data_IF_617685269449
#
_entry.id   IF_617685269449
#
_cell.length_a   1.000
_cell.length_b   1.000
_cell.length_c   1.000
_cell.angle_alpha   90.00
_cell.angle_beta   90.00
_cell.angle_gamma   90.00
#
_symmetry.space_group_name_H-M   'P 1'
#
loop_
_entity.id
_entity.type
_entity.pdbx_description
1 polymer ?
#
# COMPACT_ATOMS: atom_id res chain seq x y z
N UNK A 1 -3.38 24.12 7.84
CA UNK A 1 -2.80 22.97 7.23
C UNK A 1 -2.82 21.45 7.83
N UNK A 2 -3.59 20.41 6.85
CA UNK A 2 -3.18 19.40 7.06
C UNK A 2 -2.95 18.83 5.68
N UNK A 3 -2.28 17.91 5.65
CA UNK A 3 -1.83 17.27 4.60
C UNK A 3 -1.53 15.67 4.83
N UNK A 4 -2.10 14.73 3.86
CA UNK A 4 -1.96 13.67 3.75
C UNK A 4 -1.54 12.95 2.49
N UNK A 5 -0.50 11.81 2.76
CA UNK A 5 0.42 10.74 1.82
C UNK A 5 0.03 9.33 2.59
N UNK A 6 0.32 8.43 1.95
CA UNK A 6 0.03 6.83 1.83
C UNK A 6 1.09 6.40 0.89
N UNK A 7 1.31 4.84 1.56
CA UNK A 7 1.33 4.04 0.32
C UNK A 7 2.68 3.80 0.07
N UNK A 8 3.63 4.69 0.98
CA UNK A 8 5.20 4.76 0.97
C UNK A 8 6.08 3.58 0.43
N UNK A 9 5.50 2.56 1.31
CA UNK A 9 6.03 0.85 1.33
C UNK A 9 7.49 0.95 0.96
N UNK A 10 7.80 1.83 2.34
CA UNK A 10 9.56 1.28 2.42
C UNK A 10 10.27 0.11 2.93
N UNK A 11 11.02 -0.36 1.60
CA UNK A 11 11.42 -2.10 1.67
C UNK A 11 12.84 -1.84 2.13
N UNK A 12 13.59 -3.06 2.35
CA UNK A 12 15.06 -3.38 2.56
C UNK A 12 15.66 -3.46 0.82
N UNK A 13 15.19 -3.45 0.56
CA UNK A 13 15.46 -3.55 -1.06
C UNK A 13 15.51 -4.94 -1.78
N UNK A 14 15.50 -5.82 -0.98
CA UNK A 14 15.60 -7.43 -1.45
C UNK A 14 14.48 -8.11 -2.13
N UNK A 15 13.31 -7.49 -1.87
CA UNK A 15 12.04 -8.13 -2.97
C UNK A 15 11.78 -7.15 -3.82
N UNK A 16 12.70 -5.77 -3.50
CA UNK A 16 12.29 -4.73 -5.21
C UNK A 16 12.72 -3.69 -4.62
N UNK A 17 13.42 -2.74 -5.52
CA UNK A 17 14.10 -1.29 -4.98
C UNK A 17 13.23 -0.43 -5.49
N UNK A 18 12.40 -0.04 -4.89
CA UNK A 18 10.89 0.57 -5.03
C UNK A 18 11.16 2.27 -4.10
N UNK A 19 11.38 2.18 -3.15
CA UNK A 19 12.03 3.44 -2.27
C UNK A 19 11.82 4.57 -2.96
N UNK A 20 10.94 5.09 -2.19
CA UNK A 20 11.38 6.84 -2.30
C UNK A 20 12.14 7.55 -2.44
N UNK A 21 12.64 8.12 -3.49
CA UNK A 21 14.38 8.84 -3.15
C UNK A 21 14.00 10.08 -2.21
N UNK A 22 14.85 10.52 -1.22
CA UNK A 22 14.73 11.57 0.01
C UNK A 22 14.67 12.87 -0.96
N UNK A 23 15.22 12.82 -2.17
CA UNK A 23 14.92 14.08 -3.00
C UNK A 23 13.77 14.42 -3.00
N UNK A 24 13.24 13.85 -3.27
CA UNK A 24 11.42 13.26 -4.08
C UNK A 24 10.51 14.03 -2.25
N UNK A 25 11.02 13.47 -1.13
CA UNK A 25 10.22 14.23 0.16
C UNK A 25 11.04 15.78 0.47
N UNK A 26 12.10 16.36 -0.17
CA UNK A 26 12.29 17.59 0.18
C UNK A 26 12.01 18.83 -0.95
N UNK A 27 11.54 17.85 -2.36
CA UNK A 27 10.46 18.66 -3.09
C UNK A 27 9.65 18.77 -2.34
N UNK A 28 8.55 18.19 -2.24
CA UNK A 28 7.05 18.04 -1.44
C UNK A 28 7.41 18.77 -0.28
N UNK A 29 8.44 18.49 0.81
CA UNK A 29 8.49 20.10 2.11
C UNK A 29 8.74 21.26 1.58
N UNK A 30 9.63 21.28 0.78
CA UNK A 30 9.32 22.71 -0.20
C UNK A 30 8.03 23.08 -0.58
N UNK A 31 7.48 22.78 -1.67
CA UNK A 31 6.60 22.75 -2.10
C UNK A 31 5.36 22.44 -0.76
N UNK A 32 5.25 22.03 0.49
CA UNK A 32 4.21 22.60 1.47
C UNK A 32 4.48 23.64 1.59
N UNK A 33 5.75 23.77 2.60
CA UNK A 33 6.12 24.90 3.18
C UNK A 33 6.07 26.61 2.05
N UNK A 34 6.38 26.46 0.71
CA UNK A 34 5.71 27.64 -0.13
C UNK A 34 4.78 27.63 0.17
N UNK A 35 3.26 27.13 -0.27
CA UNK A 35 2.21 26.83 0.32
C UNK A 35 2.11 27.98 1.42
N UNK A 36 2.45 27.23 2.42
CA UNK A 36 1.82 27.88 3.98
C UNK A 36 2.36 29.40 3.80
N UNK A 37 4.28 29.77 3.56
CA UNK A 37 4.50 31.22 3.24
C UNK A 37 3.63 31.92 2.50
N UNK A 38 3.02 30.93 1.45
CA UNK A 38 2.23 32.05 0.28
C UNK A 38 0.97 32.57 1.51
N UNK A 39 0.13 31.76 2.15
CA UNK A 39 -1.06 31.76 2.74
C UNK A 39 -0.33 33.17 3.79
N UNK A 40 0.67 32.97 4.41
CA UNK A 40 0.87 34.35 5.19
C UNK A 40 1.46 35.55 4.90
N UNK A 41 1.75 35.22 3.41
CA UNK A 41 2.42 36.56 2.54
C UNK A 41 0.55 37.28 2.23
N UNK A 42 -0.43 36.27 1.69
CA UNK A 42 -1.74 36.78 2.10
C UNK A 42 -2.64 37.22 3.22
N UNK A 43 -1.72 37.57 3.92
CA UNK A 43 -2.39 37.75 5.48
C UNK A 43 -3.04 36.40 6.10
N UNK A 44 -3.15 35.58 5.49
CA UNK A 44 -3.77 34.22 6.76
C UNK A 44 -2.71 34.00 7.86
N UNK A 45 -3.39 33.13 8.27
CA UNK A 45 -2.73 32.71 9.80
C UNK A 45 -2.61 31.17 9.89
N UNK A 46 -1.41 30.69 9.91
CA UNK A 46 -1.25 28.95 9.42
C UNK A 46 -0.96 28.88 11.21
N UNK A 47 -1.46 28.23 12.36
CA UNK A 47 -1.54 27.91 13.60
C UNK A 47 -0.67 26.39 13.69
N UNK A 48 -1.10 25.88 12.69
CA UNK A 48 -0.66 24.03 13.13
C UNK A 48 -0.24 23.90 11.84
N UNK A 49 0.06 22.69 11.17
CA UNK A 49 0.44 22.28 10.45
C UNK A 49 0.46 20.66 10.24
N UNK A 50 -0.20 19.86 10.39
CA UNK A 50 -0.20 18.48 10.16
C UNK A 50 0.11 17.57 9.00
N UNK A 51 0.80 16.32 9.12
CA UNK A 51 1.50 15.49 8.28
C UNK A 51 1.08 14.34 8.34
N UNK A 52 0.01 13.95 8.25
CA UNK A 52 -0.69 12.48 8.47
C UNK A 52 0.28 11.43 7.30
N UNK A 53 0.75 10.44 8.12
CA UNK A 53 1.19 9.33 6.80
C UNK A 53 -0.02 8.34 7.29
N UNK A 54 -0.83 7.79 6.03
CA UNK A 54 -2.05 7.32 6.12
C UNK A 54 -1.97 5.69 5.74
N UNK A 55 -1.53 5.32 6.71
CA UNK A 55 -1.28 4.21 6.02
C UNK A 55 0.00 3.45 5.61
N UNK A 56 0.33 1.95 5.25
CA UNK A 56 1.54 1.30 4.19
C UNK A 56 3.05 2.25 4.04
N UNK A 57 3.58 3.07 5.22
CA UNK A 57 4.48 3.65 5.36
C UNK A 57 5.42 2.95 5.07
N UNK A 58 5.80 1.48 5.57
CA UNK A 58 6.72 0.75 5.63
C UNK A 58 6.10 -0.88 5.09
N UNK A 59 6.94 -1.76 4.19
CA UNK A 59 6.34 -2.78 4.04
C UNK A 59 7.43 -3.65 5.00
N UNK A 60 6.85 -4.44 5.45
CA UNK A 60 7.66 -5.74 6.58
C UNK A 60 6.81 -7.19 5.72
N UNK A 61 6.22 -6.97 4.78
CA UNK A 61 5.98 -8.69 3.96
C UNK A 61 6.59 -8.61 3.26
N UNK A 62 7.30 -7.79 2.32
CA UNK A 62 7.64 -7.99 1.22
C UNK A 62 9.36 -7.73 1.38
N UNK A 63 9.62 -8.93 1.70
CA UNK A 63 11.60 -9.02 1.94
C UNK A 63 11.55 -10.78 1.80
N UNK A 64 13.15 -10.93 1.34
CA UNK A 64 13.56 -11.75 1.35
C UNK A 64 13.73 -12.71 2.56
N UNK A 65 13.81 -11.84 3.93
CA UNK A 65 14.43 -12.21 5.08
C UNK A 65 13.18 -13.26 5.54
N UNK A 66 12.44 -13.18 4.83
CA UNK A 66 11.16 -14.09 6.16
C UNK A 66 11.61 -15.57 5.30
N UNK A 67 12.30 -16.39 4.31
CA UNK A 67 12.55 -16.90 3.98
C UNK A 67 13.79 -17.78 4.80
N UNK A 68 14.79 -16.97 5.19
CA UNK A 68 15.66 -17.61 6.08
C UNK A 68 15.08 -18.17 7.69
N UNK A 69 13.79 -17.46 7.36
CA UNK A 69 12.93 -18.26 8.99
C UNK A 69 12.03 -19.14 8.54
N UNK A 70 11.49 -20.55 9.74
CA UNK A 70 10.93 -21.11 9.91
C UNK A 70 9.21 -20.66 9.37
N UNK A 71 8.64 -21.16 8.77
CA UNK A 71 6.82 -20.72 8.80
C UNK A 71 6.31 -20.43 9.79
N UNK A 72 6.32 -20.83 11.25
CA UNK A 72 5.93 -20.80 12.28
C UNK A 72 6.40 -19.14 12.89
N UNK A 73 7.76 -18.88 12.07
CA UNK A 73 8.33 -17.38 12.82
C UNK A 73 7.82 -16.52 11.64
N UNK A 74 7.04 -16.55 10.90
CA UNK A 74 6.34 -15.59 10.03
C UNK A 74 5.38 -14.92 10.02
N UNK A 75 4.57 -14.11 9.56
CA UNK A 75 3.81 -13.03 10.49
C UNK A 75 2.35 -13.72 10.61
N UNK A 76 2.20 -15.02 9.70
CA UNK A 76 1.01 -15.99 9.90
C UNK A 76 1.57 -16.46 10.95
N UNK A 77 2.64 -17.22 11.85
CA UNK A 77 2.87 -17.94 12.32
C UNK A 77 2.77 -18.01 13.66
N UNK A 78 2.84 -19.22 14.58
CA UNK A 78 2.22 -18.87 15.80
C UNK A 78 3.29 -18.87 16.63
N UNK A 79 4.80 -18.78 16.84
CA UNK A 79 5.81 -18.09 17.40
C UNK A 79 5.84 -16.62 17.46
N UNK A 80 5.23 -15.97 18.41
CA UNK A 80 4.78 -14.65 19.14
C UNK A 80 6.11 -13.97 18.83
N UNK A 81 7.17 -14.39 19.93
CA UNK A 81 8.23 -13.93 19.56
C UNK A 81 9.18 -14.07 19.10
N UNK A 82 9.22 -14.98 18.09
CA UNK A 82 10.25 -14.89 17.06
C UNK A 82 9.68 -14.10 16.00
N UNK A 83 8.40 -13.94 15.90
CA UNK A 83 8.06 -12.83 14.78
C UNK A 83 8.08 -11.87 15.06
N UNK A 84 8.26 -11.41 16.42
CA UNK A 84 8.59 -9.99 17.09
C UNK A 84 10.41 -10.01 16.58
N UNK A 85 10.86 -10.90 17.12
CA UNK A 85 12.46 -10.82 16.88
C UNK A 85 12.65 -10.59 15.29
N UNK A 86 12.41 -11.40 14.69
CA UNK A 86 12.25 -11.21 13.48
C UNK A 86 11.94 -9.76 12.33
N UNK A 87 10.78 -9.49 12.90
CA UNK A 87 9.98 -8.00 12.08
C UNK A 87 10.66 -7.19 12.75
N UNK A 88 11.37 -7.20 14.22
CA UNK A 88 12.54 -5.99 14.58
C UNK A 88 13.50 -5.91 13.57
N UNK A 89 14.38 -7.29 13.23
CA UNK A 89 15.39 -7.24 12.22
C UNK A 89 15.16 -6.82 10.74
N UNK A 90 13.97 -7.20 10.40
CA UNK A 90 13.52 -6.67 8.85
C UNK A 90 13.53 -4.88 8.93
N UNK A 91 12.83 -4.30 10.18
CA UNK A 91 12.47 -3.17 10.23
C UNK A 91 13.87 -2.47 10.33
N UNK A 92 14.87 -3.02 11.35
CA UNK A 92 16.43 -2.49 11.02
C UNK A 92 16.73 -2.03 9.52
N UNK A 93 16.64 -3.16 8.76
CA UNK A 93 16.79 -3.25 6.79
C UNK A 93 16.07 -2.25 6.41
N UNK A 94 15.18 -2.14 6.96
CA UNK A 94 14.17 -0.79 5.96
C UNK A 94 14.73 0.42 6.57
N UNK A 95 15.13 0.51 7.30
CA UNK A 95 15.74 1.59 7.94
C UNK A 95 17.09 2.28 7.28
N UNK A 96 17.98 1.07 7.71
CA UNK A 96 19.03 0.95 7.09
C UNK A 96 19.50 1.81 5.66
N UNK A 97 18.68 0.80 4.70
CA UNK A 97 18.42 1.02 3.34
C UNK A 97 17.99 2.42 2.95
N UNK A 98 16.79 3.04 3.73
CA UNK A 98 16.41 4.64 3.39
C UNK A 98 17.02 5.40 4.60
N UNK A 99 18.16 5.23 4.81
CA UNK A 99 18.55 6.07 6.34
C UNK A 99 18.53 7.52 5.85
N UNK A 100 18.63 7.87 4.65
CA UNK A 100 18.61 9.17 4.56
C UNK A 100 17.88 10.25 4.55
N UNK A 101 16.33 9.11 3.97
CA UNK A 101 14.99 9.61 4.13
C UNK A 101 14.37 9.80 5.45
N UNK A 102 14.59 8.69 6.51
CA UNK A 102 14.57 8.39 7.43
C UNK A 102 15.11 9.68 8.52
N UNK A 103 16.15 9.76 8.48
CA UNK A 103 17.08 10.78 8.88
C UNK A 103 16.32 12.53 8.26
N UNK A 104 15.96 12.76 7.66
CA UNK A 104 15.03 14.14 7.20
C UNK A 104 13.63 14.02 7.75
N UNK A 105 12.89 12.36 7.89
CA UNK A 105 12.00 12.69 8.28
C UNK A 105 11.90 12.45 9.93
N UNK A 106 13.05 12.24 10.65
CA UNK A 106 13.11 12.24 11.88
C UNK A 106 13.32 13.50 12.33
N UNK A 107 13.91 15.13 11.31
CA UNK A 107 14.69 15.82 11.82
C UNK A 107 13.56 16.79 11.94
N UNK A 108 13.97 18.47 12.42
CA UNK A 108 13.02 19.71 12.46
C UNK A 108 12.69 20.21 11.17
N UNK A 109 11.76 19.75 10.51
CA UNK A 109 11.27 20.41 9.42
C UNK A 109 11.46 22.02 9.06
N UNK A 110 10.95 22.67 10.52
CA UNK A 110 10.32 23.88 10.27
C UNK A 110 12.35 24.95 10.08
N UNK A 111 12.81 24.04 10.58
CA UNK A 111 13.90 24.99 10.14
C UNK A 111 14.89 24.92 8.81
N UNK A 112 14.51 23.96 8.24
CA UNK A 112 15.62 22.97 7.08
C UNK A 112 14.27 23.69 5.91
N UNK A 113 13.35 24.13 6.11
CA UNK A 113 12.05 24.14 4.60
C UNK A 113 11.56 25.17 4.84
N UNK A 114 11.68 25.84 5.93
CA UNK A 114 11.31 27.31 6.57
C UNK A 114 9.58 27.67 6.39
N UNK A 115 8.98 26.26 7.48
CA UNK A 115 7.36 26.31 7.68
C UNK A 115 7.62 27.31 8.81
N UNK A 116 6.46 28.04 8.83
CA UNK A 116 5.84 28.92 9.83
C UNK A 116 5.90 27.91 10.80
N UNK A 117 5.57 26.60 11.13
CA UNK A 117 4.96 25.83 12.27
C UNK A 117 6.06 24.61 12.18
N UNK A 118 6.35 24.12 13.22
CA UNK A 118 6.94 22.98 12.74
C UNK A 118 5.53 21.89 12.59
N UNK A 119 5.97 20.63 11.82
CA UNK A 119 4.87 19.95 11.26
C UNK A 119 4.78 19.02 11.76
N UNK A 120 3.45 18.67 13.00
CA UNK A 120 3.30 17.67 13.34
C UNK A 120 3.01 16.57 12.13
N UNK A 121 3.67 15.34 13.07
CA UNK A 121 3.86 14.16 12.26
C UNK A 121 2.91 13.30 13.02
N UNK A 122 1.87 12.46 12.21
CA UNK A 122 0.82 11.81 12.86
C UNK A 122 1.03 10.28 11.61
N UNK A 123 1.17 9.27 12.20
CA UNK A 123 1.22 8.08 11.73
C UNK A 123 0.29 6.99 12.16
N UNK A 124 -0.48 6.28 10.69
CA UNK A 124 -1.90 5.19 10.81
C UNK A 124 -1.05 4.03 10.23
N UNK A 125 -1.48 2.86 10.58
CA UNK A 125 -0.97 1.73 10.00
C UNK A 125 -1.62 1.31 9.60
N UNK A 126 -1.37 0.76 8.26
CA UNK A 126 -1.98 0.22 6.92
C UNK A 126 -1.67 -1.37 7.32
N UNK A 127 -2.10 -2.46 5.92
CA UNK A 127 -1.94 -3.65 6.50
C UNK A 127 -0.92 -3.93 6.17
N UNK A 128 0.29 -3.86 5.17
CA UNK A 128 1.50 -3.96 5.19
C UNK A 128 2.94 -3.61 5.92
N UNK A 129 1.97 -2.83 7.00
CA UNK A 129 3.11 -2.24 8.77
C UNK A 129 2.14 -2.65 9.99
N UNK A 130 1.02 -3.33 10.05
CA UNK A 130 -0.06 -4.21 10.66
C UNK A 130 1.21 -4.52 12.28
N UNK A 131 2.50 -5.19 11.50
CA UNK A 131 3.40 -5.33 12.68
C UNK A 131 3.72 -3.91 13.42
N UNK A 132 4.05 -3.03 12.74
CA UNK A 132 4.93 -1.76 13.27
C UNK A 132 3.75 -1.33 14.77
N UNK A 133 2.42 -1.66 14.43
CA UNK A 133 0.96 -1.41 15.58
C UNK A 133 1.21 -2.30 16.61
N UNK A 134 1.49 -3.91 16.07
CA UNK A 134 1.36 -5.06 16.81
C UNK A 134 2.16 -5.02 18.09
N UNK A 135 3.48 -4.63 17.84
CA UNK A 135 4.90 -4.97 18.85
C UNK A 135 5.22 -3.43 19.67
N UNK A 136 5.11 -3.65 20.57
CA UNK A 136 5.59 -2.07 21.24
C UNK A 136 7.16 -1.74 20.96
N UNK A 137 8.15 -2.47 20.81
CA UNK A 137 9.39 -2.37 20.20
C UNK A 137 9.32 -1.80 18.91
N UNK A 138 8.29 -2.04 18.14
CA UNK A 138 8.21 -1.36 17.04
C UNK A 138 7.69 -0.36 16.46
N UNK A 139 6.97 0.18 17.32
CA UNK A 139 5.66 1.17 17.84
C UNK A 139 6.95 2.53 17.88
N UNK A 140 8.05 1.96 19.30
CA UNK A 140 8.67 2.66 19.68
C UNK A 140 10.27 3.17 18.42
N UNK A 141 10.45 2.21 17.32
CA UNK A 141 10.97 2.47 16.71
C UNK A 141 10.23 3.33 15.63
N UNK A 142 9.08 3.44 15.09
CA UNK A 142 8.20 4.16 14.15
C UNK A 142 8.63 5.01 14.65
N UNK A 143 8.03 5.84 15.78
CA UNK A 143 8.52 7.47 16.76
C UNK A 143 9.81 7.94 16.17
N UNK A 144 10.74 7.02 16.72
CA UNK A 144 12.04 7.34 17.00
C UNK A 144 11.85 7.81 15.51
N UNK A 145 11.96 7.19 13.93
CA UNK A 145 12.32 7.24 12.89
C UNK A 145 11.85 8.20 11.99
N UNK A 146 10.29 8.52 12.97
CA UNK A 146 9.61 9.51 11.81
C UNK A 146 9.28 10.44 12.66
N UNK A 147 10.28 10.80 13.58
CA UNK A 147 10.14 12.15 14.65
C UNK A 147 8.73 12.65 15.40
N UNK A 148 8.30 10.89 15.41
CA UNK A 148 7.04 10.94 16.04
C UNK A 148 6.99 11.23 17.70
N UNK A 149 6.64 11.69 18.86
CA UNK A 149 6.45 11.94 20.07
C UNK A 149 6.35 10.08 20.79
N UNK A 150 7.06 9.64 21.37
CA UNK A 150 7.37 8.22 22.31
C UNK A 150 5.95 7.97 22.86
N UNK A 151 5.19 6.62 22.29
CA UNK A 151 3.97 6.31 22.76
C UNK A 151 4.01 4.70 23.41
N UNK A 152 3.22 4.60 24.48
CA UNK A 152 3.00 3.30 25.05
C UNK A 152 1.69 2.13 24.55
N UNK A 153 0.69 3.23 23.93
CA UNK A 153 -0.59 2.76 23.39
C UNK A 153 -0.75 2.76 21.31
N UNK A 154 -0.80 1.81 21.23
CA UNK A 154 -0.95 1.50 19.71
C UNK A 154 -1.28 3.12 19.10
N UNK A 155 -0.77 3.00 17.91
CA UNK A 155 -1.47 3.92 16.87
C UNK A 155 -2.67 4.12 16.18
N UNK A 156 -3.11 4.88 16.24
CA UNK A 156 -4.92 5.25 16.14
C UNK A 156 -4.99 4.47 14.80
N UNK A 157 -5.71 3.93 14.30
CA UNK A 157 -6.50 3.36 12.64
C UNK A 157 -7.18 4.41 11.98
N UNK A 158 -7.64 5.77 12.48
CA UNK A 158 -8.12 6.59 11.99
C UNK A 158 -8.03 7.85 12.04
N UNK A 159 -7.76 8.74 11.59
CA UNK A 159 -8.43 10.15 11.82
C UNK A 159 -8.76 11.04 11.73
N UNK A 160 -9.56 11.96 12.57
CA UNK A 160 -10.55 12.54 12.37
C UNK A 160 -10.27 13.97 12.71
N UNK A 161 -10.80 14.86 11.79
CA UNK A 161 -10.61 16.44 12.43
C UNK A 161 -12.19 17.27 11.75
N UNK A 162 -12.63 17.29 12.73
CA UNK A 162 -13.94 18.45 12.45
C UNK A 162 -13.63 19.89 11.59
N UNK A 163 -12.69 20.63 12.19
CA UNK A 163 -11.79 21.91 11.65
C UNK A 163 -11.81 22.04 10.15
N UNK A 164 -11.11 20.60 9.80
CA UNK A 164 -10.97 20.48 8.53
C UNK A 164 -12.03 19.83 7.31
N UNK A 165 -12.86 19.12 8.79
CA UNK A 165 -14.11 18.44 7.70
C UNK A 165 -13.48 17.33 7.69
N UNK A 166 -12.51 16.56 8.19
CA UNK A 166 -11.82 15.22 7.58
C UNK A 166 -12.10 14.18 8.21
N UNK A 167 -12.42 12.72 7.34
CA UNK A 167 -12.15 11.45 8.44
C UNK A 167 -11.08 10.96 7.07
N UNK A 168 -10.33 10.24 8.03
CA UNK A 168 -9.57 9.25 7.00
C UNK A 168 -8.88 8.46 7.77
N UNK A 169 -8.33 6.92 6.99
CA UNK A 169 -8.34 6.14 7.81
C UNK A 169 -7.70 5.05 6.37
N UNK A 170 -6.88 4.01 6.67
CA UNK A 170 -5.75 3.23 5.16
C UNK A 170 -7.01 3.04 4.08
N UNK A 171 -7.99 2.31 4.53
CA UNK A 171 -9.22 1.73 3.37
C UNK A 171 -8.89 0.22 3.45
N UNK A 172 -8.02 -0.18 4.18
CA UNK A 172 -7.63 -1.98 3.45
C UNK A 172 -9.14 -2.26 4.26
N UNK A 173 -9.40 -1.86 5.31
CA UNK A 173 -10.86 -2.68 6.02
C UNK A 173 -11.79 -2.72 5.27
N UNK A 174 -12.05 -2.17 4.05
CA UNK A 174 -13.16 -2.49 3.02
C UNK A 174 -12.52 -4.06 2.12
N UNK A 175 -11.28 -3.93 1.94
CA UNK A 175 -10.62 -5.22 1.18
C UNK A 175 -10.59 -6.40 2.28
N UNK A 176 -11.31 -7.53 1.74
CA UNK A 176 -11.63 -8.87 2.23
C UNK A 176 -10.37 -9.95 2.45
N UNK A 177 -9.26 -9.45 1.17
CA UNK A 177 -8.11 -10.25 1.39
C UNK A 177 -6.71 -9.57 2.40
N UNK A 178 -7.42 -8.02 2.82
CA UNK A 178 -6.34 -7.41 2.91
C UNK A 178 -6.70 -7.10 4.75
N UNK A 179 -8.15 -7.38 5.15
CA UNK A 179 -8.45 -7.31 6.93
C UNK A 179 -9.25 -8.37 6.94
N UNK A 180 -9.16 -8.63 8.08
CA UNK A 180 -10.43 -10.10 8.58
C UNK A 180 -11.06 -9.50 10.02
N UNK A 181 -10.75 -8.39 10.31
CA UNK A 181 -11.31 -7.47 11.71
C UNK A 181 -13.19 -7.09 10.99
N UNK A 182 -13.79 -6.84 11.85
CA UNK A 182 -15.05 -5.88 12.13
C UNK A 182 -14.88 -4.85 11.20
N UNK A 183 -15.79 -4.13 10.65
CA UNK A 183 -15.17 -2.70 10.41
C UNK A 183 -15.57 -2.35 11.87
N UNK A 184 -14.68 -1.95 12.74
CA UNK A 184 -14.64 -1.36 14.26
C UNK A 184 -13.47 -0.35 14.21
N UNK A 185 -13.26 0.50 15.93
CA UNK A 185 -12.52 0.41 15.76
C UNK A 185 -10.87 0.29 17.01
N UNK A 186 -12.09 -1.12 17.04
CA UNK A 186 -11.11 -2.12 18.12
C UNK A 186 -9.60 -2.34 17.85
N UNK A 187 -8.45 -1.96 18.04
CA UNK A 187 -7.20 -2.52 17.29
C UNK A 187 -7.47 -3.79 17.49
N UNK A 188 -7.82 -4.58 18.25
CA UNK A 188 -7.78 -6.33 18.15
C UNK A 188 -8.12 -6.85 17.23
N UNK A 189 -9.18 -6.35 16.30
CA UNK A 189 -9.41 -6.44 14.83
C UNK A 189 -8.48 -6.29 13.92
N UNK A 190 -7.88 -5.23 13.47
CA UNK A 190 -6.44 -4.62 12.96
C UNK A 190 -5.48 -5.82 13.16
N UNK A 191 -5.37 -6.30 14.60
CA UNK A 191 -3.72 -7.18 14.84
C UNK A 191 -4.42 -8.74 13.99
N UNK A 192 -5.44 -9.06 13.52
CA UNK A 192 -5.99 -10.21 12.90
C UNK A 192 -5.24 -10.67 11.47
N UNK A 193 -4.67 -11.60 11.48
CA UNK A 193 -3.61 -11.94 10.28
C UNK A 193 -4.60 -11.89 8.94
N UNK A 194 -4.08 -11.00 7.75
CA UNK A 194 -5.39 -11.52 6.30
C UNK A 194 -4.68 -12.30 5.83
N UNK A 195 -5.25 -12.87 4.62
CA UNK A 195 -4.62 -13.90 3.87
C UNK A 195 -4.19 -12.68 2.77
N UNK A 196 -4.16 -11.67 2.71
CA UNK A 196 -2.77 -10.83 2.08
C UNK A 196 -1.64 -10.93 2.70
N UNK A 197 -1.43 -11.16 3.61
CA UNK A 197 -0.07 -11.31 4.38
C UNK A 197 0.75 -12.00 3.38
N UNK A 198 0.25 -13.67 3.47
CA UNK A 198 0.93 -14.84 2.96
C UNK A 198 1.18 -14.35 1.55
N UNK A 199 -0.40 -14.30 0.86
CA UNK A 199 -0.31 -13.72 -0.71
C UNK A 199 1.31 -12.94 -0.83
N UNK A 200 1.26 -11.57 -0.28
CA UNK A 200 2.43 -10.70 -0.42
C UNK A 200 4.25 -11.21 -0.20
N UNK A 201 3.90 -12.25 0.86
CA UNK A 201 4.91 -12.68 0.95
C UNK A 201 5.51 -13.98 0.21
N UNK A 202 4.82 -15.24 0.41
CA UNK A 202 4.37 -16.72 0.11
C UNK A 202 4.57 -16.38 -1.78
N UNK A 203 3.77 -15.81 -2.59
CA UNK A 203 3.82 -15.70 -4.20
C UNK A 203 4.63 -14.44 -4.12
N UNK A 204 4.19 -13.67 -4.19
CA UNK A 204 5.14 -12.17 -4.75
C UNK A 204 6.32 -12.22 -4.66
N UNK A 205 7.15 -12.05 -3.13
CA UNK A 205 8.00 -11.93 -2.98
C UNK A 205 8.49 -12.78 -3.15
N UNK A 206 8.37 -13.90 -2.67
CA UNK A 206 9.07 -15.47 -3.10
C UNK A 206 9.71 -16.03 -4.36
N UNK A 207 8.30 -15.59 -4.91
CA UNK A 207 8.67 -15.76 -6.92
C UNK A 207 9.74 -15.42 -7.08
N UNK A 208 10.12 -14.19 -7.56
CA UNK A 208 12.02 -13.95 -7.45
C UNK A 208 12.48 -14.62 -7.09
N UNK A 209 12.71 -14.66 -5.21
CA UNK A 209 13.61 -15.10 -4.77
C UNK A 209 13.77 -16.69 -5.11
N UNK A 210 12.64 -17.43 -5.63
CA UNK A 210 12.62 -18.89 -6.01
C UNK A 210 13.34 -18.71 -7.19
N UNK A 211 12.99 -18.08 -8.49
CA UNK A 211 13.54 -17.90 -9.71
C UNK A 211 15.30 -17.97 -9.56
N UNK A 212 15.57 -17.35 -8.75
CA UNK A 212 17.19 -16.53 -8.80
C UNK A 212 17.87 -17.44 -7.89
N UNK A 213 17.14 -19.11 -7.34
CA UNK A 213 17.46 -19.93 -6.75
C UNK A 213 17.83 -20.69 -7.94
N UNK A 214 17.38 -20.81 -8.45
CA UNK A 214 17.86 -22.10 -9.69
C UNK A 214 19.09 -22.25 -10.61
N UNK A 215 19.68 -23.46 -10.54
CA UNK A 215 20.62 -23.58 -11.09
C UNK A 215 21.33 -22.53 -12.47
N UNK A 216 19.69 -23.04 -13.14
CA UNK A 216 20.36 -22.47 -14.88
C UNK A 216 20.81 -20.87 -14.57
N UNK A 217 19.85 -20.34 -13.89
CA UNK A 217 20.00 -19.00 -13.60
C UNK A 217 21.34 -18.63 -12.80
N UNK A 218 21.55 -19.16 -11.99
CA UNK A 218 23.16 -18.85 -11.54
C UNK A 218 24.13 -18.71 -11.94
N UNK A 219 23.75 -19.67 -13.24
CA UNK A 219 25.01 -19.70 -14.78
C UNK A 219 25.11 -18.36 -15.64
N UNK A 220 23.93 -17.87 -15.83
CA UNK A 220 23.99 -16.57 -16.29
C UNK A 220 24.74 -15.24 -16.35
N UNK A 221 25.01 -14.70 -16.95
CA UNK A 221 25.38 -13.25 -16.64
C UNK A 221 25.42 -12.49 -15.77
N UNK A 222 25.93 -11.81 -14.54
CA UNK A 222 25.44 -11.22 -13.37
C UNK A 222 23.77 -9.63 -13.61
N UNK A 223 24.48 -9.27 -15.12
CA UNK A 223 23.63 -8.49 -15.78
C UNK A 223 22.03 -9.01 -15.71
N UNK A 224 22.69 -10.14 -16.58
CA UNK A 224 20.84 -10.95 -17.07
C UNK A 224 20.30 -11.56 -15.67
N UNK A 225 20.81 -11.92 -14.89
CA UNK A 225 20.19 -11.88 -13.38
C UNK A 225 19.51 -11.23 -12.83
N UNK A 226 20.48 -10.13 -12.58
CA UNK A 226 19.57 -8.50 -12.18
C UNK A 226 18.93 -8.18 -12.66
N UNK A 227 18.74 -8.23 -14.31
CA UNK A 227 17.49 -7.90 -15.06
C UNK A 227 16.12 -8.73 -15.20
N UNK A 228 16.67 -10.25 -14.97
CA UNK A 228 15.96 -10.58 -14.81
C UNK A 228 14.89 -10.96 -13.22
N UNK A 229 15.85 -10.77 -12.00
CA UNK A 229 14.82 -10.60 -10.98
C UNK A 229 14.42 -9.29 -10.96
N UNK A 230 14.56 -7.85 -10.97
CA UNK A 230 14.04 -6.67 -11.33
C UNK A 230 12.75 -6.84 -11.80
N UNK A 231 12.54 -7.70 -13.14
CA UNK A 231 11.46 -8.10 -14.00
C UNK A 231 10.10 -8.42 -13.37
N UNK A 232 10.77 -9.77 -12.27
CA UNK A 232 9.49 -10.34 -11.31
C UNK A 232 9.24 -9.66 -10.04
N UNK A 233 10.19 -9.12 -9.68
CA UNK A 233 10.12 -8.11 -7.89
C UNK A 233 9.62 -7.18 -8.78
N UNK A 234 8.77 -6.29 -10.27
CA UNK A 234 7.46 -5.45 -10.72
C UNK A 234 6.45 -6.00 -10.45
N UNK A 235 6.39 -7.16 -10.26
CA UNK A 235 4.78 -7.90 -10.28
C UNK A 235 4.32 -6.98 -9.26
N UNK A 236 4.58 -6.28 -8.35
CA UNK A 236 3.56 -6.11 -7.45
C UNK A 236 3.35 -4.18 -7.77
N UNK A 237 3.89 -3.75 -8.50
CA UNK A 237 3.84 -2.36 -9.42
C UNK A 237 2.63 -2.84 -10.25
N UNK A 238 2.24 -3.73 -10.23
CA UNK A 238 0.98 -3.79 -11.66
C UNK A 238 -0.21 -3.68 -11.21
N UNK A 239 -0.81 -2.27 -12.43
CA UNK A 239 -2.11 -2.27 -11.67
C UNK A 239 -3.20 -2.17 -13.36
N UNK A 240 -3.92 -2.27 -13.30
CA UNK A 240 -5.15 -3.04 -11.51
C UNK A 240 -4.58 -4.46 -11.58
N UNK A 241 -4.52 -4.84 -10.37
CA UNK A 241 -4.36 -6.39 -10.13
C UNK A 241 -4.97 -7.72 -10.90
N UNK A 242 -5.74 -7.40 -11.46
CA UNK A 242 -6.41 -8.22 -12.38
C UNK A 242 -5.36 -8.20 -13.80
N UNK A 243 -4.44 -7.43 -14.18
CA UNK A 243 -3.29 -7.58 -15.36
C UNK A 243 -2.10 -8.24 -14.58
N UNK A 244 -1.96 -8.62 -13.01
CA UNK A 244 -0.26 -9.18 -12.89
C UNK A 244 -0.31 -10.54 -13.45
N UNK A 245 -1.38 -11.27 -14.05
CA UNK A 245 -1.43 -12.55 -14.78
C UNK A 245 -0.90 -12.11 -16.51
N UNK A 246 -1.01 -11.34 -16.71
CA UNK A 246 -0.94 -10.70 -18.32
C UNK A 246 0.72 -10.16 -17.78
N UNK A 247 0.96 -9.76 -16.94
CA UNK A 247 2.58 -8.98 -16.33
C UNK A 247 3.61 -10.47 -16.48
N UNK A 248 3.02 -11.50 -15.92
CA UNK A 248 3.46 -12.49 -15.63
C UNK A 248 3.86 -13.26 -17.01
N UNK A 249 3.01 -13.30 -17.82
CA UNK A 249 3.14 -14.11 -19.45
C UNK A 249 3.97 -12.98 -20.24
N UNK A 250 3.66 -11.80 -19.59
CA UNK A 250 4.05 -10.40 -20.70
C UNK A 250 6.32 -10.92 -20.39
N UNK A 251 6.47 -10.95 -18.96
CA UNK A 251 7.70 -11.58 -18.66
C UNK A 251 8.41 -12.82 -19.18
N UNK A 252 7.32 -13.42 -18.95
CA UNK A 252 7.74 -15.30 -19.59
C UNK A 252 8.16 -15.19 -21.39
N UNK A 253 7.03 -14.18 -21.90
CA UNK A 253 7.57 -14.12 -23.53
C UNK A 253 8.65 -13.52 -23.86
N UNK A 254 9.40 -12.48 -23.02
CA UNK A 254 10.50 -11.74 -22.93
C UNK A 254 11.91 -13.22 -22.42
N UNK A 255 11.75 -14.03 -21.75
CA UNK A 255 12.59 -14.83 -21.58
C UNK A 255 12.25 -16.39 -21.77
N UNK A 256 11.74 -16.73 -22.65
CA UNK A 256 11.50 -17.99 -23.89
C UNK A 256 12.53 -18.67 -23.42
N UNK A 257 13.97 -18.86 -23.51
CA UNK A 257 14.80 -19.66 -23.22
C UNK A 257 14.81 -20.20 -21.47
N UNK A 258 14.20 -18.92 -20.70
CA UNK A 258 13.69 -19.96 -19.71
C UNK A 258 12.86 -20.13 -18.95
N UNK A 259 11.80 -20.32 -19.71
CA UNK A 259 10.01 -20.45 -19.62
C UNK A 259 9.92 -21.84 -18.62
N UNK A 260 10.56 -23.05 -18.68
CA UNK A 260 10.30 -23.89 -18.07
C UNK A 260 10.79 -23.40 -16.67
N UNK A 261 12.10 -22.76 -16.41
CA UNK A 261 12.30 -22.21 -14.98
C UNK A 261 11.16 -21.72 -14.50
N UNK A 262 11.01 -20.89 -15.23
CA UNK A 262 10.03 -19.67 -14.68
C UNK A 262 8.85 -20.48 -14.32
N UNK A 263 8.02 -21.54 -15.22
CA UNK A 263 7.14 -21.96 -14.81
C UNK A 263 6.88 -23.07 -13.64
N UNK A 264 8.11 -23.50 -13.56
CA UNK A 264 8.57 -24.89 -12.22
C UNK A 264 8.66 -23.93 -11.34
N UNK A 265 8.95 -22.73 -10.99
CA UNK A 265 9.13 -21.83 -10.02
C UNK A 265 8.01 -21.35 -9.52
N UNK A 266 6.99 -20.74 -10.63
CA UNK A 266 5.14 -20.25 -10.37
C UNK A 266 4.33 -21.32 -9.59
N UNK A 267 4.76 -22.60 -10.64
CA UNK A 267 4.30 -23.67 -9.85
C UNK A 267 4.41 -24.11 -8.17
N UNK A 268 5.83 -24.24 -8.25
CA UNK A 268 6.58 -24.47 -7.00
C UNK A 268 5.84 -23.68 -5.73
N UNK A 269 5.66 -22.29 -5.95
CA UNK A 269 5.27 -21.27 -5.25
C UNK A 269 4.20 -21.30 -4.63
N UNK A 270 3.00 -21.50 -5.61
CA UNK A 270 1.56 -21.85 -5.38
C UNK A 270 1.21 -23.24 -5.08
N UNK A 271 2.18 -24.36 -5.04
CA UNK A 271 2.18 -25.67 -4.32
C UNK A 271 2.39 -25.19 -2.51
N UNK A 272 4.06 -24.63 -2.22
CA UNK A 272 4.14 -24.07 -1.43
C UNK A 272 3.03 -23.34 -0.31
N UNK A 273 2.10 -22.36 -0.94
CA UNK A 273 1.37 -21.67 -0.29
C UNK A 273 0.39 -22.20 -0.21
N UNK A 274 -0.42 -23.18 -1.28
CA UNK A 274 -1.48 -23.91 -0.65
C UNK A 274 -1.16 -25.36 0.68
N UNK A 275 -0.06 -25.08 0.71
CA UNK A 275 0.79 -25.95 2.10
C UNK A 275 0.77 -25.95 3.15
N UNK A 276 0.28 -24.56 3.40
CA UNK A 276 0.38 -23.58 4.34
C UNK A 276 -0.76 -23.82 5.10
N UNK A 277 -0.22 -24.32 6.69
CA UNK A 277 -1.83 -24.46 7.62
C UNK A 277 -2.44 -23.30 7.55
N UNK A 278 -1.61 -21.92 7.89
CA UNK A 278 -3.04 -20.83 7.89
C UNK A 278 -3.92 -20.87 6.25
N UNK A 279 -3.05 -20.79 5.50
CA UNK A 279 -3.88 -20.99 4.15
C UNK A 279 -5.21 -22.43 4.13
N UNK A 280 -4.74 -23.02 4.46
CA UNK A 280 -5.81 -24.06 4.60
C UNK A 280 -6.90 -23.96 5.76
N UNK A 281 -6.40 -23.39 6.88
CA UNK A 281 -7.39 -23.17 7.46
C UNK A 281 -7.93 -22.04 6.98
N UNK A 282 -7.50 -20.89 6.54
CA UNK A 282 -8.64 -19.51 6.13
C UNK A 282 -9.67 -19.83 4.91
N UNK A 283 -9.11 -20.95 3.72
CA UNK A 283 -10.02 -21.48 3.27
C UNK A 283 -11.16 -22.37 3.67
N UNK A 284 -10.79 -23.13 4.67
CA UNK A 284 -11.55 -23.50 5.34
C UNK A 284 -12.98 -22.95 5.85
N UNK A 285 -12.62 -21.67 6.59
CA UNK A 285 -13.66 -20.54 7.09
C UNK A 285 -14.52 -19.46 5.77
N UNK A 286 -13.81 -19.58 4.74
CA UNK A 286 -14.25 -18.57 3.61
C UNK A 286 -14.80 -19.12 2.85
N UNK A 287 -14.48 -20.69 2.75
CA UNK A 287 -15.28 -21.45 1.74
C UNK A 287 -16.56 -21.71 1.93
N UNK A 288 -17.77 -20.82 1.57
CA UNK A 288 -18.76 -21.25 1.67
C UNK A 288 -19.89 -21.85 0.77
N UNK A 289 -20.48 -23.01 0.99
CA UNK A 289 -21.01 -24.22 0.33
C UNK A 289 -22.24 -23.46 -0.53
N UNK A 290 -22.67 -22.41 0.13
CA UNK A 290 -24.19 -21.21 -0.82
C UNK A 290 -23.61 -20.19 -1.63
N UNK A 291 -21.99 -19.94 -1.14
CA UNK A 291 -21.72 -18.72 -2.55
C UNK A 291 -20.40 -19.52 -2.94
N UNK A 292 -20.73 -19.61 -4.56
CA UNK A 292 -19.94 -20.21 -6.11
C UNK A 292 -19.16 -19.20 -5.81
N UNK A 293 -18.77 -18.10 -5.25
CA UNK A 293 -18.26 -16.70 -5.56
C UNK A 293 -18.09 -16.20 -4.35
N UNK A 294 -17.05 -16.61 -3.24
CA UNK A 294 -16.58 -15.95 -2.13
C UNK A 294 -14.87 -15.58 -2.28
N UNK A 295 -14.79 -15.08 -1.71
CA UNK A 295 -12.83 -14.55 -1.33
C UNK A 295 -12.08 -16.17 -1.93
N UNK A 296 -12.39 -17.13 -1.20
CA UNK A 296 -11.83 -18.34 -1.42
C UNK A 296 -11.86 -19.00 -3.06
N UNK A 297 -12.61 -19.08 -3.54
CA UNK A 297 -13.10 -19.10 -4.93
C UNK A 297 -12.59 -17.92 -6.23
N UNK A 298 -12.31 -16.25 -5.72
CA UNK A 298 -11.11 -15.60 -6.32
C UNK A 298 -9.67 -16.37 -5.91
N UNK A 299 -9.39 -16.44 -5.18
CA UNK A 299 -7.97 -16.54 -5.24
C UNK A 299 -7.71 -18.09 -5.49
N UNK A 300 -8.84 -19.09 -5.44
CA UNK A 300 -8.24 -20.30 -6.09
C UNK A 300 -8.41 -20.70 -7.01
N UNK A 301 -9.08 -19.34 -8.17
CA UNK A 301 -9.60 -19.56 -9.87
C UNK A 301 -8.16 -18.70 -10.00
N UNK A 302 -7.71 -17.48 -9.63
CA UNK A 302 -6.55 -16.54 -9.69
C UNK A 302 -5.27 -17.84 -10.16
N UNK A 303 -4.86 -18.50 -8.59
CA UNK A 303 -4.04 -19.62 -9.02
C UNK A 303 -4.16 -20.84 -9.72
N UNK A 304 -5.04 -21.39 -10.03
CA UNK A 304 -5.50 -22.29 -10.76
C UNK A 304 -5.07 -21.75 -12.86
N UNK A 305 -5.79 -20.78 -12.76
CA UNK A 305 -5.56 -19.87 -14.21
C UNK A 305 -3.78 -19.99 -14.14
N UNK A 306 -2.84 -19.41 -12.99
CA UNK A 306 -1.50 -19.47 -12.78
C UNK A 306 -0.96 -20.86 -13.41
N UNK A 307 -1.33 -21.75 -12.54
CA UNK A 307 -1.14 -23.41 -12.82
C UNK A 307 -1.64 -23.54 -14.22
N UNK A 308 -2.44 -23.26 -14.93
CA UNK A 308 -3.13 -23.52 -16.17
C UNK A 308 -2.13 -23.20 -17.52
N UNK A 309 -0.94 -22.01 -17.11
CA UNK A 309 -0.68 -21.02 -17.89
C UNK A 309 0.55 -21.84 -18.93
N UNK A 310 0.98 -23.23 -17.94
CA UNK A 310 1.78 -24.07 -18.83
C UNK A 310 1.16 -24.68 -19.99
N UNK A 311 -0.07 -24.80 -19.91
CA UNK A 311 -0.92 -25.99 -20.63
C UNK A 311 -1.40 -25.20 -21.59
N UNK A 312 -2.10 -23.97 -21.25
CA UNK A 312 -2.89 -23.87 -22.64
C UNK A 312 -2.10 -21.92 -23.39
N UNK A 313 -2.70 -22.39 -24.63
CA UNK A 313 -1.93 -20.37 -25.16
C UNK A 313 -3.20 -19.56 -24.92
N UNK A 314 -2.06 -18.75 -24.57
CA UNK A 314 -2.76 -16.94 -24.30
C UNK A 314 -4.27 -16.92 -24.71
N UNK A 315 -4.37 -17.26 -26.15
CA UNK A 315 -5.70 -16.77 -26.49
C UNK A 315 -7.04 -17.51 -25.99
N UNK A 316 -6.89 -18.69 -25.50
CA UNK A 316 -7.55 -19.32 -24.72
C UNK A 316 -7.89 -19.25 -23.41
N UNK A 317 -6.83 -18.28 -22.66
CA UNK A 317 -6.88 -17.98 -21.46
C UNK A 317 -7.00 -16.71 -21.51
N UNK A 318 -7.23 -15.56 -22.11
CA UNK A 318 -7.80 -14.27 -22.04
C UNK A 318 -9.54 -14.20 -21.76
N UNK A 319 -10.42 -15.05 -22.59
CA UNK A 319 -11.23 -14.77 -21.81
C UNK A 319 -11.66 -14.85 -20.23
N UNK A 320 -11.29 -16.47 -20.09
CA UNK A 320 -11.03 -16.59 -18.44
C UNK A 320 -10.47 -15.38 -17.74
N UNK A 321 -9.52 -14.65 -18.28
CA UNK A 321 -8.78 -13.70 -17.18
C UNK A 321 -9.40 -12.82 -17.35
N UNK A 322 -10.10 -12.07 -18.00
CA UNK A 322 -11.38 -11.05 -18.50
C UNK A 322 -12.36 -11.39 -17.37
N UNK A 323 -12.91 -13.13 -16.92
CA UNK A 323 -14.05 -12.84 -16.61
C UNK A 323 -13.20 -12.90 -14.72
N UNK A 324 -12.24 -13.50 -14.37
CA UNK A 324 -11.56 -13.12 -13.33
C UNK A 324 -11.20 -11.47 -13.06
N UNK A 325 -10.85 -10.92 -13.76
CA UNK A 325 -10.59 -9.54 -13.93
C UNK A 325 -11.69 -8.43 -13.67
N UNK A 326 -12.82 -9.00 -13.92
CA UNK A 326 -14.34 -7.54 -13.55
C UNK A 326 -14.42 -8.03 -11.95
N UNK A 327 -14.20 -9.24 -11.74
CA UNK A 327 -14.52 -9.51 -10.29
C UNK A 327 -13.67 -8.71 -9.26
N UNK A 328 -12.08 -8.14 -9.57
CA UNK A 328 -11.69 -7.69 -9.05
C UNK A 328 -11.55 -6.17 -8.90
N UNK A 329 -12.43 -5.50 -10.49
CA UNK A 329 -12.88 -4.38 -10.90
C UNK A 329 -13.43 -3.55 -10.21
N UNK A 330 -14.32 -3.48 -9.05
CA UNK A 330 -15.30 -2.98 -8.14
C UNK A 330 -14.14 -2.37 -7.07
N UNK A 331 -14.37 -0.74 -7.32
CA UNK A 331 -14.13 -0.09 -5.90
C UNK A 331 -14.68 0.02 -4.87
N UNK A 332 -14.79 -0.63 -4.20
CA UNK A 332 -15.50 -1.45 -3.19
C UNK A 332 -15.01 0.13 -1.97
N UNK A 333 -14.42 0.94 -1.65
CA UNK A 333 -13.69 2.04 -1.28
C UNK A 333 -14.96 3.41 -1.57
N UNK A 334 -15.29 3.33 -2.48
CA UNK A 334 -16.50 4.25 -3.03
C UNK A 334 -17.80 4.14 -2.05
N UNK A 335 -18.01 3.37 -2.20
CA UNK A 335 -19.05 2.55 -1.78
C UNK A 335 -18.98 2.66 -0.12
N UNK A 336 -18.14 1.68 0.49
CA UNK A 336 -17.85 2.29 1.81
C UNK A 336 -17.56 3.74 2.26
N UNK A 337 -16.69 4.24 1.91
CA UNK A 337 -16.81 5.76 2.04
C UNK A 337 -18.37 6.43 2.17
N UNK A 338 -19.01 6.23 1.09
CA UNK A 338 -20.62 6.69 1.26
C UNK A 338 -21.14 6.09 2.02
N UNK A 339 -21.28 4.94 2.65
CA UNK A 339 -21.55 4.27 3.87
C UNK A 339 -21.03 4.88 5.54
N UNK A 340 -19.86 5.33 5.06
CA UNK A 340 -19.38 5.62 6.44
C UNK A 340 -19.94 7.12 6.91
N UNK A 341 -20.37 7.62 5.81
CA UNK A 341 -20.97 9.03 6.36
C UNK A 341 -22.19 8.79 7.05
N UNK A 342 -22.69 7.99 7.08
CA UNK A 342 -24.34 7.79 8.13
C UNK A 342 -23.36 7.93 9.68
N UNK A 343 -22.45 7.29 10.22
CA UNK A 343 -21.79 7.09 11.11
C UNK A 343 -21.05 8.35 11.58
N UNK A 344 -20.79 9.08 10.75
CA UNK A 344 -19.65 10.29 11.19
C UNK A 344 -20.32 11.64 11.51
N UNK A 345 -19.94 12.76 12.51
CA UNK A 345 -20.32 14.01 12.74
C UNK A 345 -20.89 14.28 11.54
N UNK A 346 -21.56 15.33 11.85
CA UNK A 346 -21.96 15.92 10.32
C UNK A 346 -21.43 17.09 9.59
N UNK A 347 -20.25 17.82 10.30
CA UNK A 347 -19.64 18.49 10.11
C UNK A 347 -18.04 17.85 8.98
N UNK A 348 -18.17 16.40 8.85
CA UNK A 348 -17.02 15.65 7.95
C UNK A 348 -18.15 15.91 6.58
N UNK A 349 -17.31 16.40 5.57
CA UNK A 349 -17.37 16.72 4.13
C UNK A 349 -16.25 15.41 3.29
N UNK A 350 -15.23 16.18 4.45
CA UNK A 350 -14.12 14.70 2.92
C UNK A 350 -13.73 13.24 3.67
N UNK A 351 -13.84 12.24 2.91
CA UNK A 351 -13.44 10.77 3.55
C UNK A 351 -12.49 10.62 2.49
N UNK A 352 -11.05 10.36 3.59
CA UNK A 352 -9.41 10.06 2.70
C UNK A 352 -9.34 9.02 2.91
N UNK A 353 -9.00 8.26 2.17
CA UNK A 353 -8.36 6.57 1.79
C UNK A 353 -6.80 6.34 1.37
N UNK A 354 -6.58 5.65 1.53
CA UNK A 354 -4.99 5.10 0.56
C UNK A 354 -5.53 3.96 -0.10
N UNK A 355 -4.78 2.83 0.37
CA UNK A 355 -4.53 1.31 -0.21
C UNK A 355 -4.80 0.91 -1.75
N UNK A 356 -5.65 1.80 -2.21
CA UNK A 356 -5.50 1.15 -3.81
C UNK A 356 -4.76 1.35 -4.70
N UNK A 357 -3.86 2.18 -4.08
CA UNK A 357 -2.45 3.01 -4.87
C UNK A 357 -2.72 4.23 -5.83
N UNK A 358 -3.99 4.25 -6.09
CA UNK A 358 -5.01 5.06 -7.32
C UNK A 358 -5.60 6.73 -6.78
N UNK A 359 -4.58 7.59 -6.90
CA UNK A 359 -5.11 8.63 -6.74
C UNK A 359 -6.61 9.35 -7.14
N UNK A 360 -7.59 9.34 -6.49
CA UNK A 360 -8.99 9.49 -6.94
C UNK A 360 -9.96 10.33 -6.30
N UNK A 361 -10.92 11.05 -6.99
CA UNK A 361 -11.76 12.50 -6.63
C UNK A 361 -13.15 11.87 -6.93
N UNK A 362 -13.90 11.65 -5.94
CA UNK A 362 -15.35 11.47 -5.98
C UNK A 362 -16.00 11.85 -5.51
N UNK A 363 -17.01 12.69 -6.14
CA UNK A 363 -18.53 13.04 -5.35
C UNK A 363 -19.26 12.32 -5.10
N UNK A 364 -19.62 12.42 -3.86
CA UNK A 364 -20.25 11.09 -3.26
C UNK A 364 -22.20 11.71 -3.23
N UNK A 365 -21.95 13.06 -2.79
CA UNK A 365 -23.46 13.53 -2.89
C UNK A 365 -23.54 15.08 -2.21
N UNK A 366 -24.51 15.96 -2.34
CA UNK A 366 -24.73 16.98 -2.15
C UNK A 366 -26.13 16.90 -0.86
N UNK A 367 -25.67 16.71 0.35
CA UNK A 367 -26.61 16.84 1.34
C UNK A 367 -27.56 18.19 1.85
N UNK A 368 -28.76 17.80 1.41
CA UNK A 368 -29.55 19.49 1.49
C UNK A 368 -29.03 19.74 3.48
N UNK A 369 -28.81 21.16 3.80
CA UNK A 369 -28.65 21.66 5.17
C UNK A 369 -29.11 22.82 5.35
N UNK A 370 -29.37 23.31 6.47
CA UNK A 370 -30.41 24.18 6.76
C UNK A 370 -29.24 25.02 6.71
N UNK A 371 -28.18 25.26 6.96
CA UNK A 371 -27.15 26.31 6.58
C UNK A 371 -26.25 26.03 4.96
N UNK A 372 -26.99 25.85 4.18
CA UNK A 372 -26.80 25.94 2.91
C UNK A 372 -26.30 24.20 2.21
N UNK A 373 -26.35 23.65 1.02
CA UNK A 373 -25.75 22.49 0.68
C UNK A 373 -24.13 22.64 0.95
N UNK A 374 -24.10 21.01 2.14
CA UNK A 374 -23.11 20.36 1.85
C UNK A 374 -22.39 19.46 0.67
N UNK A 375 -21.61 19.50 0.39
CA UNK A 375 -20.55 18.44 -0.55
C UNK A 375 -20.29 17.12 0.36
N UNK A 376 -20.10 15.67 -0.01
CA UNK A 376 -19.61 14.98 0.41
C UNK A 376 -18.71 14.49 -0.37
N UNK A 377 -17.05 14.07 -0.33
CA UNK A 377 -16.41 13.83 -1.32
C UNK A 377 -15.43 12.90 -0.68
N UNK A 378 -15.04 11.64 -1.73
CA UNK A 378 -14.48 10.93 -1.09
C UNK A 378 -12.52 10.91 -2.00
N UNK A 379 -12.04 10.96 -1.26
CA UNK A 379 -10.46 11.33 -1.95
C UNK A 379 -9.60 9.97 -1.50
N UNK A 380 -8.95 9.47 -2.44
CA UNK A 380 -7.40 8.68 -1.95
C UNK A 380 -6.10 9.20 -2.80
N UNK A 381 -5.56 9.18 -1.75
CA UNK A 381 -4.40 9.59 -1.67
C UNK A 381 -2.87 8.92 -2.97
N UNK A 382 -3.53 8.08 -3.47
CA UNK A 382 -2.59 6.97 -4.48
C UNK A 382 -1.62 6.53 -3.63
N UNK A 383 -0.70 6.77 -4.48
CA UNK A 383 0.99 6.04 -3.51
C UNK A 383 2.36 6.40 -4.10
N UNK A 384 2.77 6.76 -3.58
CA UNK A 384 4.79 7.26 -4.66
C UNK A 384 5.49 6.30 -4.41
N UNK A 385 4.91 5.17 -5.41
CA UNK A 385 5.37 4.02 -5.64
C UNK A 385 5.45 3.87 -7.51
N UNK A 386 6.31 3.10 -8.00
CA UNK A 386 6.02 3.00 -9.26
C UNK A 386 4.85 1.66 -9.84
N UNK A 387 4.03 2.65 -10.52
CA UNK A 387 2.57 1.68 -10.98
C UNK A 387 3.50 1.59 -12.45
N UNK A 388 3.07 0.38 -13.17
CA UNK A 388 2.65 -0.50 -14.16
C UNK A 388 1.67 -0.26 -15.00
N UNK A 389 1.20 0.23 -15.88
CA UNK A 389 0.30 0.16 -16.28
C UNK A 389 0.22 -0.06 -17.89
N UNK A 390 -0.65 -1.29 -18.25
CA UNK A 390 -0.77 -1.98 -19.75
C UNK A 390 -1.02 -1.13 -20.63
N UNK A 391 -0.42 -1.30 -21.99
CA UNK A 391 -0.32 -0.11 -23.02
C UNK A 391 -1.77 -0.53 -23.74
N UNK A 392 -2.37 0.31 -24.20
CA UNK A 392 -4.09 -0.01 -24.83
C UNK A 392 -3.98 -0.71 -25.81
N UNK A 393 -2.53 -1.01 -26.60
CA UNK A 393 -2.13 -2.15 -27.37
C UNK A 393 -2.71 -3.45 -27.02
N UNK A 394 -1.99 -3.40 -25.86
CA UNK A 394 -1.97 -5.00 -25.19
C UNK A 394 -0.86 -5.17 -25.36
N UNK A 395 0.10 -5.04 -25.79
CA UNK A 395 1.86 -5.48 -26.40
C UNK A 395 2.93 -5.07 -25.09
N UNK A 396 2.49 -4.23 -24.11
CA UNK A 396 3.12 -4.24 -23.40
C UNK A 396 3.03 -3.62 -22.33
N UNK A 397 3.61 -3.46 -21.16
CA UNK A 397 3.45 -2.35 -19.95
C UNK A 397 4.26 -1.36 -19.46
N UNK A 398 4.16 0.14 -19.45
CA UNK A 398 4.79 1.40 -19.15
C UNK A 398 4.96 1.70 -17.54
N UNK A 399 6.17 2.00 -16.77
CA UNK A 399 5.93 1.99 -15.72
C UNK A 399 6.17 4.13 -15.36
N UNK A 400 5.74 4.05 -14.15
CA UNK A 400 6.08 5.34 -13.83
C UNK A 400 5.32 5.55 -12.23
N UNK A 401 6.00 6.81 -11.54
CA UNK A 401 6.12 7.10 -10.36
C UNK A 401 4.85 8.15 -10.50
N UNK A 402 3.64 8.24 -9.71
CA UNK A 402 3.47 9.36 -9.35
C UNK A 402 3.23 9.75 -7.77
N UNK A 403 3.81 10.79 -7.65
CA UNK A 403 3.85 11.11 -6.05
C UNK A 403 2.40 12.33 -5.85
N UNK A 404 1.63 11.68 -5.10
CA UNK A 404 0.46 12.54 -4.79
C UNK A 404 0.20 12.27 -3.30
N UNK A 405 -0.30 13.93 -3.05
CA UNK A 405 -0.67 14.29 -2.06
C UNK A 405 -2.05 14.45 -1.45
N UNK A 406 -2.82 15.16 -0.22
CA UNK A 406 -4.30 15.68 0.00
C UNK A 406 -3.89 16.96 0.57
N UNK A 407 -3.73 18.01 0.94
CA UNK A 407 -3.93 19.08 1.54
C UNK A 407 -5.31 19.58 2.12
N UNK A 408 -5.50 19.91 3.04
CA UNK A 408 -7.27 20.38 3.41
C UNK A 408 -6.36 21.94 4.25
N UNK A 409 -7.40 22.80 4.04
CA UNK A 409 -7.39 24.25 4.81
C UNK A 409 -8.87 24.25 5.41
N UNK A 410 -8.06 25.05 6.47
CA UNK A 410 -9.78 25.74 7.42
C UNK A 410 -10.28 27.12 6.57
N UNK A 411 -11.37 27.61 7.02
CA UNK A 411 -12.07 28.20 6.64
C UNK A 411 -11.09 29.74 6.76
N UNK A 412 -10.52 29.73 7.59
CA UNK A 412 -9.73 31.22 8.25
C UNK A 412 -8.23 31.21 7.33
N UNK A 413 -8.07 29.97 7.04
CA UNK A 413 -6.54 29.60 5.99
C UNK A 413 -6.72 29.84 4.54
N UNK A 414 -7.99 29.80 4.19
CA UNK A 414 -8.12 30.07 2.78
C UNK A 414 -9.00 31.23 2.58
N UNK A 415 -9.72 31.92 3.51
CA UNK A 415 -10.78 33.14 3.86
C UNK A 415 -12.25 32.15 3.07
N UNK A 416 -12.23 31.15 2.91
CA UNK A 416 -13.41 30.49 1.99
C UNK A 416 -14.61 30.16 3.50
N UNK A 417 -15.81 30.03 3.16
CA UNK A 417 -17.20 29.95 4.15
C UNK A 417 -16.97 28.76 4.33
N UNK A 418 -16.44 27.23 4.09
CA UNK A 418 -16.26 25.99 4.33
C UNK A 418 -14.71 25.75 4.56
N UNK A 419 -14.50 24.44 5.12
CA UNK A 419 -13.11 23.90 4.44
C UNK A 419 -12.73 23.41 3.21
N UNK A 420 -11.80 23.39 2.41
CA UNK A 420 -11.58 22.82 1.29
C UNK A 420 -9.96 22.14 1.17
N UNK A 421 -9.99 21.68 -0.43
CA UNK A 421 -8.62 20.50 -0.23
C UNK A 421 -8.44 20.87 -1.53
N UNK A 422 -6.94 20.56 -1.93
CA UNK A 422 -6.68 20.63 -3.03
C UNK A 422 -5.12 19.34 -3.11
N UNK A 423 -5.37 18.83 -4.44
CA UNK A 423 -4.66 17.87 -4.81
C UNK A 423 -3.23 17.98 -5.56
N UNK A 424 -2.31 17.42 -5.14
CA UNK A 424 -1.32 17.55 -6.07
C UNK A 424 -1.15 15.99 -6.77
N UNK A 425 -0.62 16.23 -7.26
CA UNK A 425 -0.16 15.06 -8.44
C UNK A 425 0.85 15.15 -9.57
N UNK A 426 2.49 14.82 -8.68
CA UNK A 426 3.78 14.59 -9.62
C UNK A 426 3.73 13.41 -10.58
N UNK A 427 4.53 13.83 -11.91
CA UNK A 427 4.84 12.15 -12.47
C UNK A 427 6.31 12.12 -11.98
N UNK A 428 7.30 10.94 -12.05
CA UNK A 428 8.62 10.99 -12.07
C UNK A 428 8.66 9.41 -13.32
N UNK A 429 9.52 10.17 -14.18
CA UNK A 429 9.71 8.65 -15.08
C UNK A 429 10.90 8.81 -15.22
N UNK A 430 11.57 7.95 -14.92
CA UNK A 430 13.11 7.41 -14.84
C UNK A 430 13.02 6.73 -15.68
N UNK A 431 13.72 7.64 -17.52
CA UNK A 431 14.29 7.29 -18.33
C UNK A 431 15.10 5.82 -18.50
#
# INVERSE_FOLDING_TARGET
MLIFISDLHFVDGTAGEHNVPTDAFKIFFEDIAGTAEWLLQDGRKIEEIKLVFLGDTFDLLRTEMWFDYPVTERPWGNNETKIEVNANAIFDAVISKNQATFELLSSPLKDEFGFPVEPERIYLSGNHDRLCNKYQSLRDKVCRNMGIPPRTTPFDHFFQDVNYGVFARHGHEYDKFNYEGSISYDHQDYMRVPIGDPIATELVAKLPWRIMQNKKIKKLPKKEQEALRRNFQDIENVRPLSAVIEWLLYQVKKSLSLKDVIEDSIDGVIEEFEQLRFVKQWYKHHDKWDDFLDEADKIQSVLFLLKKFRIFPMEKLMPYLARVSSRFAEDENIEAAAAEYAHLDDRIRYIVYGHTHEAKQVAIRVRKDPKGPREQVYLNTGTWRTRYHKTMEGLGFVGWKNLSYVSFFRKQERGTDVPIFETWTGTLKKI
#
